data_IF_856933342945
#
_entry.id   IF_856933342945
#
_cell.length_a   1.000
_cell.length_b   1.000
_cell.length_c   1.000
_cell.angle_alpha   90.00
_cell.angle_beta   90.00
_cell.angle_gamma   90.00
#
_symmetry.space_group_name_H-M   'P 1'
#
loop_
_entity.id
_entity.type
_entity.pdbx_description
1 polymer ?
#
# COMPACT_ATOMS: atom_id res chain seq x y z
N UNK A 1 -8.13 7.01 13.98
CA UNK A 1 -8.04 6.41 12.17
C UNK A 1 -7.16 5.49 12.03
N UNK A 2 -7.36 4.82 11.25
CA UNK A 2 -6.59 3.40 10.68
C UNK A 2 -5.98 3.08 9.56
N UNK A 3 -5.59 2.41 9.49
CA UNK A 3 -4.57 2.11 8.18
C UNK A 3 -5.47 2.04 6.93
N UNK A 4 -4.87 2.55 6.06
CA UNK A 4 -5.84 2.49 4.57
C UNK A 4 -4.41 1.82 3.74
N UNK A 5 -4.61 0.86 2.82
CA UNK A 5 -3.08 0.31 2.23
C UNK A 5 -4.07 -0.15 0.71
N UNK A 6 -3.51 1.24 -0.61
CA UNK A 6 -4.09 0.96 -1.60
C UNK A 6 -3.01 0.19 -2.18
N UNK A 7 -3.63 -0.76 -3.11
CA UNK A 7 -2.92 -1.60 -3.96
C UNK A 7 -3.45 -2.18 -5.51
N UNK A 8 -2.40 -2.54 -6.02
CA UNK A 8 -3.12 -3.04 -7.65
C UNK A 8 -3.43 -4.70 -6.90
N UNK A 9 -3.78 -5.78 -8.18
CA UNK A 9 -3.63 -7.09 -8.11
C UNK A 9 -2.75 -7.95 -7.70
N UNK A 10 -2.77 -8.17 -6.61
CA UNK A 10 -2.15 -8.78 -5.75
C UNK A 10 -1.02 -9.80 -6.42
N UNK A 11 -1.78 -10.83 -7.46
CA UNK A 11 -1.19 -11.50 -8.01
C UNK A 11 -0.23 -11.20 -9.55
N UNK A 12 -0.50 -9.95 -9.74
CA UNK A 12 0.18 -9.11 -10.77
C UNK A 12 1.19 -8.00 -10.42
N UNK A 13 0.86 -7.50 -9.06
CA UNK A 13 2.18 -6.86 -8.38
C UNK A 13 2.50 -7.52 -6.74
N UNK A 14 3.89 -7.94 -7.16
CA UNK A 14 4.60 -8.14 -6.06
C UNK A 14 4.83 -7.10 -5.26
N UNK A 15 4.89 -6.13 -5.34
CA UNK A 15 5.15 -4.85 -4.56
C UNK A 15 3.77 -4.73 -3.78
N UNK A 16 2.65 -5.26 -4.31
CA UNK A 16 1.49 -4.41 -3.26
C UNK A 16 1.22 -5.79 -3.05
N UNK A 17 1.68 -7.22 -3.06
CA UNK A 17 1.27 -8.02 -1.75
C UNK A 17 2.67 -8.14 -1.09
N UNK A 18 3.60 -7.97 -0.88
CA UNK A 18 4.35 -7.52 0.36
C UNK A 18 3.80 -6.41 1.29
N UNK A 19 3.37 -5.68 1.37
CA UNK A 19 2.99 -5.13 2.64
C UNK A 19 1.32 -6.06 3.05
N UNK A 20 0.59 -5.82 2.02
CA UNK A 20 -0.56 -6.36 2.79
C UNK A 20 -0.04 -7.89 3.11
N UNK A 21 0.65 -8.98 2.98
CA UNK A 21 0.78 -9.90 3.43
C UNK A 21 1.74 -10.12 5.57
N UNK A 22 2.39 -9.03 4.63
CA UNK A 22 2.91 -8.53 6.07
C UNK A 22 1.96 -8.25 6.63
N UNK A 23 0.96 -7.08 6.69
CA UNK A 23 -0.10 -6.87 7.67
C UNK A 23 -1.29 -8.26 8.39
N UNK A 24 -1.95 -8.78 6.99
CA UNK A 24 -2.09 -9.84 7.12
C UNK A 24 -1.53 -11.04 8.41
N UNK A 25 -0.15 -11.05 8.18
CA UNK A 25 0.26 -12.12 9.34
C UNK A 25 0.48 -11.83 10.22
N UNK A 26 0.56 -10.17 10.73
CA UNK A 26 0.77 -9.81 12.01
C UNK A 26 -0.54 -9.49 12.62
N UNK A 27 -1.58 -9.48 11.62
CA UNK A 27 -3.07 -9.54 12.13
C UNK A 27 -3.45 -7.70 12.19
N UNK A 28 -2.82 -7.29 11.76
CA UNK A 28 -2.67 -5.32 11.75
C UNK A 28 -3.81 -5.13 11.20
N UNK A 29 -4.99 -4.79 12.07
CA UNK A 29 -5.96 -3.95 11.34
C UNK A 29 -5.79 -3.32 10.12
N UNK A 30 -6.33 -3.32 8.31
CA UNK A 30 -6.38 -2.36 7.46
C UNK A 30 -7.46 -2.30 6.46
N UNK A 31 -8.04 -1.02 6.04
CA UNK A 31 -8.54 -1.31 4.63
C UNK A 31 -7.86 -1.10 4.04
N UNK A 32 -8.09 -2.41 2.86
CA UNK A 32 -7.72 -2.34 1.59
C UNK A 32 -8.40 -1.84 0.45
N UNK A 33 -7.68 -0.87 -0.56
CA UNK A 33 -8.21 -0.14 -1.66
C UNK A 33 -7.70 -0.44 -3.06
N UNK A 34 -8.52 -1.42 -3.42
CA UNK A 34 -7.81 -2.09 -4.88
C UNK A 34 -8.17 -1.19 -5.93
N UNK A 35 -6.83 -0.33 -6.55
CA UNK A 35 -7.06 -0.12 -7.60
C UNK A 35 -6.18 -0.65 -9.32
N UNK A 36 -7.17 -1.27 -9.74
CA UNK A 36 -6.88 -1.71 -11.32
C UNK A 36 -6.00 -0.99 -11.98
N UNK A 37 -4.75 -1.49 -12.64
CA UNK A 37 -4.28 -1.13 -13.50
C UNK A 37 -5.05 -1.32 -14.97
N UNK A 38 -4.71 -0.19 -15.49
CA UNK A 38 -5.68 0.40 -16.99
C UNK A 38 -4.72 -0.29 -18.19
N UNK A 39 -5.55 -0.59 -18.37
CA UNK A 39 -4.13 -1.49 -20.01
C UNK A 39 -3.86 -0.34 -20.83
N UNK A 40 -2.64 -0.59 -20.88
CA UNK A 40 -1.76 0.14 -22.65
C UNK A 40 -1.35 1.47 -21.92
N UNK A 41 -1.77 1.80 -20.78
CA UNK A 41 -1.62 3.73 -20.37
C UNK A 41 -0.77 3.43 -18.53
N UNK A 42 -0.35 4.77 -18.71
CA UNK A 42 0.25 5.17 -17.63
C UNK A 42 -1.08 5.47 -16.40
N UNK A 43 -0.80 5.42 -15.34
CA UNK A 43 -2.08 5.01 -13.88
C UNK A 43 -1.96 6.56 -13.53
N UNK A 44 -2.97 7.66 -13.92
CA UNK A 44 -3.37 8.93 -13.53
C UNK A 44 -4.03 9.22 -11.91
N UNK A 45 -4.81 7.60 -12.67
CA UNK A 45 -5.64 7.42 -11.08
C UNK A 45 -4.81 7.13 -9.52
N UNK A 46 -3.64 6.84 -10.15
CA UNK A 46 -2.92 6.53 -8.67
C UNK A 46 -2.18 7.57 -7.81
N UNK A 47 -2.36 9.09 -9.37
CA UNK A 47 -1.89 10.40 -8.35
C UNK A 47 -2.63 10.67 -7.19
N UNK A 48 -3.86 10.03 -6.92
CA UNK A 48 -4.99 10.79 -6.27
C UNK A 48 -4.48 10.07 -4.86
N UNK A 49 -3.60 9.47 -4.23
CA UNK A 49 -3.42 8.71 -3.62
C UNK A 49 -1.68 8.44 -3.28
N UNK A 50 -1.20 8.40 -4.45
CA UNK A 50 0.21 8.36 -4.01
C UNK A 50 1.06 8.93 -5.19
N UNK A 51 2.06 9.79 -4.19
CA UNK A 51 2.52 11.41 -4.65
C UNK A 51 3.68 10.57 -6.00
N UNK A 52 3.77 9.30 -6.09
CA UNK A 52 4.78 8.63 -7.29
C UNK A 52 3.94 8.07 -8.38
N UNK A 53 2.63 8.11 -8.30
CA UNK A 53 1.82 7.55 -9.16
C UNK A 53 1.95 6.07 -9.09
N UNK A 54 2.54 5.34 -8.09
CA UNK A 54 2.35 3.59 -8.16
C UNK A 54 2.04 3.06 -6.90
N UNK A 55 1.73 1.93 -6.55
CA UNK A 55 1.38 1.72 -5.89
C UNK A 55 2.19 0.08 -5.17
N UNK A 56 2.55 -0.13 -3.90
CA UNK A 56 1.35 0.08 -2.95
C UNK A 56 1.97 1.63 -2.32
N UNK A 57 0.70 2.36 -1.76
CA UNK A 57 1.02 3.19 -0.51
C UNK A 57 -0.11 2.93 0.36
N UNK A 58 0.72 3.46 1.26
CA UNK A 58 0.09 3.68 3.06
C UNK A 58 -0.38 5.00 3.00
N UNK A 59 -1.60 4.98 3.67
CA UNK A 59 -2.00 6.14 4.70
C UNK A 59 -2.45 5.71 5.78
N UNK A 60 -1.78 6.80 6.77
CA UNK A 60 -2.01 6.54 8.05
C UNK A 60 -1.85 8.20 8.71
N UNK A 61 -3.22 8.26 9.11
CA UNK A 61 -3.69 9.27 9.01
C UNK A 61 -3.10 11.08 8.12
N UNK A 62 -2.59 11.66 8.42
CA UNK A 62 -1.31 12.73 7.64
C UNK A 62 -0.12 12.23 7.01
N UNK A 63 0.01 11.25 7.48
CA UNK A 63 1.34 10.18 7.15
C UNK A 63 1.03 9.11 5.56
N UNK A 64 1.14 9.75 4.65
CA UNK A 64 1.57 8.59 3.12
C UNK A 64 2.93 8.25 3.07
N UNK A 65 2.90 6.87 2.90
CA UNK A 65 4.24 5.95 3.09
C UNK A 65 3.79 4.97 1.49
N UNK A 66 4.80 5.38 0.75
CA UNK A 66 5.06 4.63 -0.75
C UNK A 66 6.63 4.09 -1.02
N UNK A 67 6.64 3.11 -1.93
CA UNK A 67 7.11 1.97 -1.90
C UNK A 67 7.01 1.01 -1.00
N UNK A 68 7.31 -0.34 -0.98
CA UNK A 68 6.49 -1.58 -0.64
C UNK A 68 8.14 -2.11 0.92
N UNK A 69 8.99 -1.37 0.62
CA UNK A 69 10.21 -1.48 1.71
C UNK A 69 9.52 -0.45 2.92
N UNK A 70 9.65 0.76 2.46
CA UNK A 70 9.34 1.42 3.03
C UNK A 70 8.13 1.73 4.42
N UNK A 71 7.07 0.91 3.48
CA UNK A 71 5.71 0.44 4.16
C UNK A 71 6.16 -0.75 5.23
N UNK A 72 6.92 -1.47 5.17
CA UNK A 72 7.21 -2.86 5.64
C UNK A 72 8.09 -2.64 6.75
N UNK A 73 9.25 -1.24 6.68
CA UNK A 73 10.20 -0.33 7.69
C UNK A 73 9.02 0.30 8.70
N UNK A 74 8.36 1.31 8.06
CA UNK A 74 7.10 1.60 8.63
C UNK A 74 6.37 1.31 9.20
N UNK A 75 5.90 0.33 9.11
CA UNK A 75 5.05 -0.90 10.17
C UNK A 75 5.70 -1.28 11.23
N UNK A 76 6.54 -1.64 11.19
CA UNK A 76 7.89 -2.56 12.28
C UNK A 76 8.26 -1.74 13.24
N UNK A 77 8.49 -0.25 12.57
CA UNK A 77 8.87 0.70 13.90
C UNK A 77 6.89 1.23 14.72
N UNK A 78 6.04 1.43 14.00
CA UNK A 78 4.66 1.68 14.32
C UNK A 78 4.48 0.80 15.50
N UNK A 79 4.47 -0.30 14.87
CA UNK A 79 3.93 -1.73 15.60
C UNK A 79 4.70 -2.65 16.06
N UNK A 80 5.97 -2.25 17.39
CA UNK A 80 6.70 -3.22 17.78
C UNK A 80 6.45 -4.97 18.27
N UNK A 81 7.22 -5.66 18.38
CA UNK A 81 7.06 -6.94 19.12
C UNK A 81 6.81 -6.94 20.48
#
# INVERSE_FOLDING_TARGET
MGLVLFIANKRYSSWSMRPWVLLKALGIPFEERLQTFTAGLRQPAFLSFSPTGKVPTLLDGDVTVWDSLAIVEYIAEAHPA
#
